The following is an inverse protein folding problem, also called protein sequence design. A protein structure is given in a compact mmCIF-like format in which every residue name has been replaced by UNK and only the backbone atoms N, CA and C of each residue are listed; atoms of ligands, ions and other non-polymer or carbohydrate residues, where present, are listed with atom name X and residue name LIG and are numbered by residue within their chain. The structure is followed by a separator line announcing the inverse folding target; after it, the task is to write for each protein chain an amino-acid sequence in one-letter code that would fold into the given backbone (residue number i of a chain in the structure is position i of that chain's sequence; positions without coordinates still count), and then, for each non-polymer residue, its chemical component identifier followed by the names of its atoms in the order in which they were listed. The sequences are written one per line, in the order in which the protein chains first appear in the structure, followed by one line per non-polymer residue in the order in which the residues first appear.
data_IF_468519800001
#
_entry.id   IF_468519800001
#
_cell.length_a   1.000
_cell.length_b   1.000
_cell.length_c   1.000
_cell.angle_alpha   90.00
_cell.angle_beta   90.00
_cell.angle_gamma   90.00
#
_symmetry.space_group_name_H-M   'P 1'
#
loop_
_entity.id
_entity.type
_entity.pdbx_description
1 polymer ?
#
# COMPACT_ATOMS: atom_id res chain seq x y z
N UNK A 1 -4.80 -15.18 -14.11
CA UNK A 1 -4.10 -15.40 -13.38
C UNK A 1 -3.25 -14.25 -12.93
N UNK A 2 -3.36 -14.07 -11.62
CA UNK A 2 -3.00 -13.40 -11.11
C UNK A 2 -0.89 -12.64 -11.51
N UNK A 3 -1.07 -11.27 -11.48
CA UNK A 3 0.28 -10.93 -12.25
C UNK A 3 1.20 -10.50 -11.50
N UNK A 4 0.97 -10.76 -10.22
CA UNK A 4 2.19 -10.42 -9.78
C UNK A 4 3.37 -10.81 -9.41
N UNK A 5 3.66 -10.84 -11.02
CA UNK A 5 4.72 -11.95 -11.71
C UNK A 5 5.83 -10.61 -11.35
N UNK A 6 7.20 -10.86 -11.04
CA UNK A 6 8.45 -10.22 -10.34
C UNK A 6 8.15 -9.52 -9.13
N UNK A 7 7.32 -9.78 -8.55
CA UNK A 7 7.49 -9.17 -7.25
C UNK A 7 6.71 -10.47 -6.06
N UNK A 8 7.25 -11.09 -6.14
CA UNK A 8 7.26 -11.90 -4.35
C UNK A 8 7.54 -11.53 -3.11
N UNK A 9 7.41 -10.19 -3.08
CA UNK A 9 8.03 -9.91 -1.69
C UNK A 9 6.23 -8.66 -1.59
N UNK A 10 5.66 -8.97 -2.72
CA UNK A 10 4.41 -7.75 -2.63
C UNK A 10 3.84 -8.78 -1.24
N UNK A 11 3.69 -9.71 -0.84
CA UNK A 11 2.79 -10.29 0.12
C UNK A 11 3.45 -10.67 1.02
N UNK A 12 5.12 -10.40 1.13
CA UNK A 12 5.09 -10.93 2.21
C UNK A 12 6.25 -9.82 3.32
N UNK A 13 5.43 -8.77 3.21
CA UNK A 13 5.89 -7.34 3.81
C UNK A 13 5.03 -6.49 3.96
N UNK A 14 4.87 -5.65 5.27
CA UNK A 14 4.09 -4.31 5.32
C UNK A 14 4.87 -3.05 4.12
N UNK A 15 4.03 -2.62 3.47
CA UNK A 15 4.98 -1.12 2.64
C UNK A 15 4.28 0.23 3.57
N UNK A 16 5.21 0.99 4.04
CA UNK A 16 5.03 2.33 4.38
C UNK A 16 5.10 3.15 3.11
N UNK A 17 4.05 4.38 3.18
CA UNK A 17 4.40 5.47 2.47
C UNK A 17 5.51 6.43 2.54
N UNK A 18 6.44 5.93 1.29
CA UNK A 18 7.49 7.02 1.34
C UNK A 18 7.25 8.52 0.74
N UNK A 19 6.62 9.19 1.10
CA UNK A 19 6.06 10.71 0.87
C UNK A 19 6.92 11.55 0.68
N UNK A 20 8.54 11.27 0.90
CA UNK A 20 9.26 12.23 0.44
C UNK A 20 9.72 11.98 -1.51
N UNK A 21 9.29 10.48 -1.87
CA UNK A 21 9.58 10.18 -2.84
C UNK A 21 8.34 10.51 -4.21
N UNK A 22 7.24 11.06 -3.68
CA UNK A 22 5.90 11.03 -3.87
C UNK A 22 6.41 12.14 -5.06
N UNK A 23 5.51 11.93 -6.59
CA UNK A 23 5.61 12.57 -7.74
C UNK A 23 4.67 12.67 -8.58
N UNK A 24 4.81 13.48 -9.77
CA UNK A 24 3.33 13.48 -10.69
C UNK A 24 2.99 12.10 -11.51
N UNK A 25 4.42 10.97 -11.17
CA UNK A 25 4.08 9.84 -11.49
C UNK A 25 2.93 9.17 -10.59
N UNK A 26 3.25 9.05 -9.14
CA UNK A 26 2.42 8.92 -8.07
C UNK A 26 3.07 8.85 -6.72
N UNK A 27 2.40 7.85 -6.13
CA UNK A 27 2.86 7.61 -4.89
C UNK A 27 3.44 6.71 -4.64
N UNK A 28 4.70 6.54 -3.81
CA UNK A 28 6.10 5.50 -3.04
C UNK A 28 5.85 4.94 -2.69
N UNK A 29 5.92 3.70 -2.01
CA UNK A 29 5.74 2.51 -1.32
C UNK A 29 6.88 1.89 -0.65
N UNK A 30 7.52 2.09 0.51
CA UNK A 30 8.66 1.41 0.47
C UNK A 30 8.56 -0.05 1.34
N UNK A 31 8.96 -1.00 1.22
CA UNK A 31 8.97 -2.09 2.87
C UNK A 31 9.83 -1.90 3.75
N UNK A 32 8.54 -2.05 5.32
CA UNK A 32 8.69 -1.77 6.24
C UNK A 32 10.42 -1.55 6.73
N UNK A 33 11.45 -2.33 6.17
CA UNK A 33 12.62 -2.76 6.59
C UNK A 33 13.36 -1.27 5.95
N UNK A 34 13.01 -0.73 5.18
CA UNK A 34 13.97 0.71 4.05
C UNK A 34 14.01 1.77 4.94
N UNK A 35 15.53 2.25 4.75
CA UNK A 35 15.85 3.00 5.35
C UNK A 35 15.35 4.45 5.79
N UNK A 36 14.23 4.75 5.96
CA UNK A 36 13.33 5.72 5.61
C UNK A 36 14.02 6.91 6.73
N UNK A 37 14.02 8.46 5.68
CA UNK A 37 14.38 9.19 6.52
C UNK A 37 13.68 9.38 7.89
N UNK A 38 14.24 10.42 8.93
CA UNK A 38 13.51 10.49 9.78
C UNK A 38 12.77 11.40 10.18
N UNK A 39 11.41 11.05 10.43
CA UNK A 39 10.11 12.30 9.93
C UNK A 39 9.50 12.54 11.09
N UNK A 40 8.82 13.41 11.31
CA UNK A 40 7.66 13.14 12.76
C UNK A 40 6.32 13.23 12.29
N UNK A 41 6.50 13.09 10.76
CA UNK A 41 5.05 12.29 9.90
C UNK A 41 4.54 11.22 9.91
N UNK A 42 3.74 10.72 10.28
CA UNK A 42 3.36 9.28 10.59
C UNK A 42 3.25 8.65 8.87
N UNK A 43 3.34 7.14 8.61
CA UNK A 43 3.14 6.54 7.34
C UNK A 43 2.00 6.00 7.12
N UNK A 44 1.61 6.35 6.13
CA UNK A 44 0.59 5.29 5.98
C UNK A 44 0.78 4.01 5.34
N UNK A 45 0.38 2.87 5.96
CA UNK A 45 1.09 1.40 5.32
C UNK A 45 -0.32 0.42 4.82
N UNK A 46 0.60 -0.41 4.04
CA UNK A 46 -0.74 -1.27 3.59
C UNK A 46 0.38 -2.83 3.53
N UNK A 47 -0.47 -3.55 3.75
CA UNK A 47 -0.31 -5.53 3.28
C UNK A 47 -1.21 -5.93 2.25
N UNK A 48 -0.82 -6.30 1.60
CA UNK A 48 -1.29 -7.45 0.78
C UNK A 48 -0.98 -8.75 1.07
N UNK A 49 -2.50 -9.67 1.19
CA UNK A 49 -1.87 -10.87 1.33
C UNK A 49 -2.40 -11.87 -0.28
N UNK A 50 -1.96 -12.81 -0.33
CA UNK A 50 -2.14 -13.69 -1.48
C UNK A 50 -3.69 -14.36 -1.30
N UNK A 51 -4.31 -14.22 -0.53
CA UNK A 51 -5.67 -14.82 -0.87
C UNK A 51 -6.78 -14.13 -0.81
N UNK A 52 -5.98 -12.80 -1.46
CA UNK A 52 -6.80 -11.85 -1.22
C UNK A 52 -7.35 -10.48 -0.83
N UNK A 53 -7.01 -10.82 0.75
CA UNK A 53 -7.42 -9.96 1.88
C UNK A 53 -6.18 -8.79 1.33
N UNK A 54 -6.17 -7.53 2.39
CA UNK A 54 -5.68 -6.41 2.63
C UNK A 54 -5.80 -6.19 3.50
N UNK A 55 -4.99 -5.31 3.91
CA UNK A 55 -5.13 -4.19 4.74
C UNK A 55 -4.52 -2.81 5.18
N UNK A 56 -5.11 -1.85 5.32
CA UNK A 56 -4.43 -0.33 4.94
C UNK A 56 -4.48 0.03 6.15
N UNK A 57 -3.07 0.83 6.78
CA UNK A 57 -2.72 1.41 8.20
C UNK A 57 -3.27 2.96 8.12
N UNK A 58 -4.15 3.26 8.23
CA UNK A 58 -3.83 4.96 8.56
C UNK A 58 -3.26 5.70 9.18
N UNK A 59 -2.88 6.70 9.43
CA UNK A 59 -2.42 7.24 10.17
C UNK A 59 -3.68 8.35 11.48
N UNK A 60 -3.24 7.78 12.69
CA UNK A 60 -4.38 7.83 13.52
C UNK A 60 -3.80 8.85 14.60
N UNK A 61 -5.15 9.40 15.68
CA UNK A 61 -4.59 10.18 16.66
C UNK A 61 -3.80 9.51 17.40
N UNK A 62 -2.80 10.23 18.23
CA UNK A 62 -1.95 9.51 19.38
C UNK A 62 -0.90 8.58 18.87
N UNK A 63 -0.40 8.88 17.39
CA UNK A 63 0.86 8.10 16.69
C UNK A 63 0.35 6.54 16.78
N UNK A 64 -1.40 6.01 16.73
CA UNK A 64 -1.79 4.91 16.78
C UNK A 64 -2.57 4.47 15.30
N UNK A 65 -1.80 3.75 14.99
CA UNK A 65 -2.61 3.27 13.58
C UNK A 65 -3.94 3.33 13.26
N UNK A 66 -4.67 2.94 12.59
CA UNK A 66 -5.85 2.99 12.28
C UNK A 66 -6.09 2.32 11.42
N UNK A 67 -6.48 0.59 11.63
CA UNK A 67 -6.44 0.08 10.28
C UNK A 67 -7.78 -0.19 9.81
N UNK A 68 -7.75 -0.20 8.55
CA UNK A 68 -8.85 -0.58 7.56
C UNK A 68 -8.79 -1.85 7.20
N UNK A 69 -10.25 -2.57 6.81
CA UNK A 69 -10.23 -3.79 6.38
C UNK A 69 -10.32 -3.26 4.82
N UNK A 70 -9.37 -4.59 4.33
CA UNK A 70 -9.25 -4.01 2.56
C UNK A 70 -9.44 -5.62 1.68
N UNK A 71 -9.44 -5.35 0.04
CA UNK A 71 -9.40 -6.62 -0.40
C UNK A 71 -8.58 -5.92 -1.78
N UNK A 72 -7.93 -6.70 -2.09
CA UNK A 72 -7.34 -6.43 -3.63
C UNK A 72 -7.96 -7.45 -4.64
N UNK A 73 -7.48 -7.12 -6.22
CA UNK A 73 -7.52 -7.76 -7.10
C UNK A 73 -6.85 -7.04 -8.51
N UNK A 74 -6.84 -7.90 -9.24
CA UNK A 74 -6.30 -7.46 -10.41
C UNK A 74 -7.45 -7.18 -11.56
N UNK A 75 -7.23 -5.52 -12.15
CA UNK A 75 -8.11 -5.43 -13.22
C UNK A 75 -7.19 -4.86 -14.44
N UNK A 76 -6.98 -5.25 -15.40
CA UNK A 76 -6.64 -4.91 -16.45
C UNK A 76 -4.81 -5.02 -16.32
N UNK A 77 -4.69 -5.92 -15.32
CA UNK A 77 -2.56 -6.25 -15.17
C UNK A 77 -2.68 -5.19 -14.13
N UNK A 78 -3.71 -4.49 -13.91
CA UNK A 78 -3.01 -3.54 -12.34
C UNK A 78 -3.43 -3.88 -10.95
N UNK A 79 -3.04 -4.07 -10.28
CA UNK A 79 -3.64 -4.59 -8.71
C UNK A 79 -4.11 -3.54 -8.06
N UNK A 80 -5.05 -3.33 -7.71
CA UNK A 80 -6.10 -2.17 -6.89
C UNK A 80 -6.43 -3.05 -5.89
N UNK A 81 -6.37 -2.03 -4.87
CA UNK A 81 -6.44 -2.71 -3.45
C UNK A 81 -8.14 -1.56 -2.63
N UNK A 82 -8.71 -2.06 -2.45
CA UNK A 82 -10.11 -1.16 -2.17
C UNK A 82 -10.45 -1.57 -0.62
N UNK A 83 -10.98 -0.73 0.13
CA UNK A 83 -11.24 -0.73 1.35
C UNK A 83 -12.80 -1.40 1.43
N UNK A 84 -12.88 -2.28 2.52
CA UNK A 84 -14.25 -3.15 2.43
C UNK A 84 -14.80 -2.88 3.72
N UNK A 85 -14.23 -2.76 4.87
CA UNK A 85 -15.01 -2.13 5.90
C UNK A 85 -16.49 -1.25 6.04
N UNK A 86 -17.00 -1.26 6.98
CA UNK A 86 -18.04 0.55 7.29
C UNK A 86 -17.27 1.50 7.14
N UNK A 87 -15.87 1.37 8.34
CA UNK A 87 -15.34 2.90 8.30
C UNK A 87 -14.39 2.98 6.77
N UNK A 88 -14.24 1.84 5.92
CA UNK A 88 -13.13 2.79 5.00
C UNK A 88 -14.01 3.32 3.91
N UNK A 89 -15.19 3.74 3.97
CA UNK A 89 -16.15 3.58 2.61
C UNK A 89 -15.33 5.10 2.20
N UNK A 90 -14.79 5.73 2.67
CA UNK A 90 -14.14 6.64 2.06
C UNK A 90 -12.84 6.86 1.71
N UNK A 91 -12.18 5.77 1.96
CA UNK A 91 -10.59 5.31 0.63
C UNK A 91 -10.78 5.42 -0.16
N UNK A 92 -9.79 5.64 -0.85
CA UNK A 92 -9.53 5.82 -2.76
C UNK A 92 -9.31 4.20 -3.00
N UNK A 93 -9.66 3.46 -3.79
CA UNK A 93 -9.40 2.64 -4.57
C UNK A 93 -7.52 2.73 -4.69
N UNK A 94 -6.55 2.18 -4.19
CA UNK A 94 -5.35 2.95 -4.78
C UNK A 94 -4.79 1.48 -6.07
N UNK A 95 -4.25 1.98 -6.81
CA UNK A 95 -3.80 1.17 -7.93
C UNK A 95 -2.60 1.30 -8.00
N UNK A 96 -2.24 -0.06 -8.12
CA UNK A 96 -0.02 -0.24 -7.88
C UNK A 96 -0.23 -0.59 -9.35
N UNK A 97 0.67 1.13 -10.15
CA UNK A 97 1.04 0.69 -11.46
C UNK A 97 2.45 0.32 -11.55
N UNK A 98 3.10 -0.02 -10.44
CA UNK A 98 4.90 -0.90 -10.27
C UNK A 98 5.09 -1.12 -9.24
N UNK A 99 5.82 -2.45 -9.29
CA UNK A 99 5.88 -3.37 -8.59
C UNK A 99 7.52 -3.92 -8.43
N UNK A 100 8.46 -3.57 -7.42
CA UNK A 100 9.17 -4.25 -7.36
C UNK A 100 9.54 -4.95 -6.09
N UNK A 101 10.71 -5.48 -5.61
CA UNK A 101 10.71 -6.00 -4.37
C UNK A 101 11.09 -4.98 -3.17
N UNK A 102 11.64 -3.82 -3.83
CA UNK A 102 11.65 -2.69 -2.97
C UNK A 102 11.12 -1.29 -2.94
N UNK A 103 9.92 -1.61 -3.84
CA UNK A 103 9.17 0.02 -4.48
C UNK A 103 7.81 -0.44 -5.07
N UNK A 104 6.88 0.25 -4.01
CA UNK A 104 5.28 -0.05 -5.34
C UNK A 104 5.03 1.02 -5.59
N UNK A 105 4.16 1.33 -6.76
CA UNK A 105 3.91 2.82 -6.97
C UNK A 105 2.77 3.10 -7.27
N UNK A 106 2.17 4.01 -6.73
CA UNK A 106 0.49 3.85 -6.50
C UNK A 106 -0.01 4.90 -7.25
N UNK A 107 -1.00 4.73 -8.27
CA UNK A 107 -0.93 6.12 -9.18
C UNK A 107 -1.49 7.16 -8.27
N UNK A 108 -1.18 8.11 -8.66
CA UNK A 108 -1.59 9.66 -7.71
C UNK A 108 -2.93 10.11 -8.08
#
# INVERSE_FOLDING_TARGET
MAKVKGNPKLFQQRWLHSYEEDSAHGQVYRPESWDFPLSRRPREAMELHADGSARIFLPGEEDRPHPVNAAWSEEEGIIVVRATGPGGGDARARRIISSTRQKLVIQA
#
